data_IF_740112373493
#
_entry.id   IF_740112373493
#
_cell.length_a   1.000
_cell.length_b   1.000
_cell.length_c   1.000
_cell.angle_alpha   90.00
_cell.angle_beta   90.00
_cell.angle_gamma   90.00
#
_symmetry.space_group_name_H-M   'P 1'
#
loop_
_entity.id
_entity.type
_entity.pdbx_description
1 polymer ?
#
# COMPACT_ATOMS: atom_id res chain seq x y z
N UNK A 1 1.59 1.95 -22.28
CA UNK A 1 1.48 0.95 -20.81
C UNK A 1 3.25 0.09 -20.37
N UNK A 2 3.22 0.16 -19.24
CA UNK A 2 4.48 -0.54 -18.88
C UNK A 2 4.23 -1.42 -17.64
N UNK A 3 4.91 -2.65 -18.50
CA UNK A 3 4.78 -3.44 -16.80
C UNK A 3 6.37 -3.69 -16.31
N UNK A 4 5.84 -4.12 -15.01
CA UNK A 4 7.10 -4.36 -14.05
C UNK A 4 7.90 -5.86 -13.67
N UNK A 5 8.93 -6.17 -13.22
CA UNK A 5 9.07 -7.30 -13.10
C UNK A 5 8.27 -8.29 -12.28
N UNK A 6 7.27 -7.51 -11.66
CA UNK A 6 6.43 -8.63 -10.80
C UNK A 6 5.07 -8.83 -11.65
N UNK A 7 5.02 -8.07 -13.31
CA UNK A 7 3.77 -8.63 -14.21
C UNK A 7 3.55 -9.96 -14.15
N UNK A 8 4.66 -10.93 -14.26
CA UNK A 8 4.64 -12.24 -14.35
C UNK A 8 4.27 -13.39 -12.92
N UNK A 9 3.97 -12.82 -12.27
CA UNK A 9 3.04 -13.13 -11.14
C UNK A 9 1.59 -13.53 -11.09
N UNK A 10 1.23 -12.27 -11.96
CA UNK A 10 -0.36 -12.42 -12.27
C UNK A 10 -0.52 -13.83 -13.35
N UNK A 11 -2.28 -14.07 -12.80
CA UNK A 11 -2.78 -15.35 -13.69
C UNK A 11 -2.48 -14.66 -15.39
N UNK A 12 -2.09 -16.16 -16.16
CA UNK A 12 -2.09 -15.55 -17.78
C UNK A 12 -3.08 -15.04 -18.14
N UNK A 13 -4.54 -15.51 -18.14
CA UNK A 13 -5.52 -14.36 -18.52
C UNK A 13 -5.33 -13.11 -17.90
N UNK A 14 -5.26 -12.75 -16.86
CA UNK A 14 -4.80 -11.16 -16.51
C UNK A 14 -3.90 -10.43 -17.08
N UNK A 15 -2.44 -11.31 -17.16
CA UNK A 15 -2.27 -10.52 -17.56
C UNK A 15 -2.53 -10.51 -19.43
N UNK A 16 -2.82 -11.07 -20.00
CA UNK A 16 -3.56 -10.89 -21.91
C UNK A 16 -4.72 -9.85 -21.22
N UNK A 17 -5.36 -9.55 -20.43
CA UNK A 17 -6.44 -8.72 -20.05
C UNK A 17 -4.89 -6.95 -20.01
N UNK A 18 -4.56 -7.12 -19.19
CA UNK A 18 -3.91 -5.96 -19.05
C UNK A 18 -3.33 -5.42 -20.41
N UNK A 19 -2.48 -6.25 -20.99
CA UNK A 19 -1.76 -5.78 -22.44
C UNK A 19 -2.81 -5.50 -23.23
N UNK A 20 -3.94 -5.73 -23.28
CA UNK A 20 -4.98 -5.49 -24.51
C UNK A 20 -5.34 -3.76 -24.69
N UNK A 21 -5.55 -3.34 -25.87
CA UNK A 21 -5.44 -2.01 -26.26
C UNK A 21 -6.77 -1.41 -25.36
N UNK A 22 -7.85 -2.27 -25.04
CA UNK A 22 -9.52 -1.93 -24.38
C UNK A 22 -8.79 -2.79 -22.96
N UNK A 23 -7.93 -2.17 -22.22
CA UNK A 23 -6.98 -3.05 -20.96
C UNK A 23 -8.58 -2.70 -19.49
N UNK A 24 -9.18 -1.85 -19.70
CA UNK A 24 -10.42 -1.66 -18.63
C UNK A 24 -11.11 -2.32 -18.73
N UNK A 25 -12.42 -2.29 -19.78
CA UNK A 25 -13.38 -3.25 -20.49
C UNK A 25 -13.15 -4.93 -19.99
N UNK A 26 -11.56 -5.29 -20.82
CA UNK A 26 -10.87 -6.49 -20.51
C UNK A 26 -11.43 -7.24 -19.14
N UNK A 27 -10.35 -6.34 -17.88
CA UNK A 27 -10.11 -6.71 -16.95
C UNK A 27 -11.54 -6.57 -16.31
N UNK A 28 -12.46 -6.08 -16.72
CA UNK A 28 -14.15 -6.00 -15.85
C UNK A 28 -15.02 -6.69 -16.33
N UNK A 29 -14.68 -7.71 -17.34
CA UNK A 29 -15.27 -8.96 -17.94
C UNK A 29 -14.62 -10.12 -17.58
N UNK A 30 -13.49 -9.91 -16.44
CA UNK A 30 -12.98 -11.11 -15.82
C UNK A 30 -13.36 -11.07 -14.31
N UNK A 31 -13.17 -9.69 -13.73
CA UNK A 31 -12.94 -9.50 -12.18
C UNK A 31 -14.13 -8.18 -12.16
N UNK A 32 -14.57 -8.88 -10.96
CA UNK A 32 -15.50 -7.68 -10.44
C UNK A 32 -14.13 -6.83 -9.65
N UNK A 33 -14.96 -5.24 -9.60
CA UNK A 33 -14.18 -4.25 -8.41
C UNK A 33 -15.25 -3.59 -7.96
N UNK A 34 -14.54 -3.44 -6.84
CA UNK A 34 -15.83 -2.47 -5.73
C UNK A 34 -14.48 -1.10 -5.91
N UNK A 35 -15.25 -0.28 -5.50
CA UNK A 35 -14.70 1.11 -5.45
C UNK A 35 -14.15 1.29 -4.02
N UNK A 36 -12.83 1.35 -3.62
CA UNK A 36 -12.65 2.12 -2.15
C UNK A 36 -13.44 3.21 -1.82
N UNK A 37 -14.03 3.15 -0.72
CA UNK A 37 -14.55 5.07 -0.31
C UNK A 37 -13.90 5.59 -0.05
N UNK A 38 -13.90 7.05 -0.23
CA UNK A 38 -12.80 8.31 -0.58
C UNK A 38 -13.62 9.40 -0.61
N UNK A 39 -13.70 10.27 0.21
CA UNK A 39 -14.46 12.07 0.76
C UNK A 39 -14.45 12.69 -0.79
N UNK A 40 -15.61 13.44 -1.23
CA UNK A 40 -15.35 13.84 -2.54
C UNK A 40 -14.93 14.68 -3.09
N UNK A 41 -14.41 15.88 -2.14
CA UNK A 41 -13.72 16.55 -2.81
C UNK A 41 -12.07 16.94 -2.57
N UNK A 42 -11.50 16.12 -2.98
CA UNK A 42 -10.22 16.30 -2.36
C UNK A 42 -8.95 15.07 -2.90
N UNK A 43 -9.15 13.88 -3.90
CA UNK A 43 -8.76 12.83 -3.91
C UNK A 43 -7.79 13.39 -5.34
N UNK A 44 -6.78 12.95 -4.62
CA UNK A 44 -5.60 12.61 -6.00
C UNK A 44 -5.92 11.30 -6.57
N UNK A 45 -6.64 10.22 -6.04
CA UNK A 45 -6.61 9.19 -6.92
C UNK A 45 -8.27 8.59 -5.99
N UNK A 46 -8.28 7.31 -7.44
CA UNK A 46 -9.59 6.76 -7.21
C UNK A 46 -9.14 4.73 -7.15
N UNK A 47 -9.58 4.44 -6.08
CA UNK A 47 -8.76 2.80 -5.88
C UNK A 47 -10.22 2.14 -6.04
N UNK A 48 -9.74 0.77 -7.21
CA UNK A 48 -10.43 -0.20 -7.13
C UNK A 48 -10.14 -1.87 -6.77
N UNK A 49 -10.50 -2.26 -5.91
CA UNK A 49 -10.22 -3.72 -5.54
C UNK A 49 -10.96 -4.78 -6.44
N UNK A 50 -10.24 -5.43 -6.57
CA UNK A 50 -10.68 -7.03 -7.37
C UNK A 50 -11.30 -7.74 -6.00
N UNK A 51 -12.48 -8.11 -6.13
CA UNK A 51 -13.53 -8.40 -4.76
C UNK A 51 -12.67 -10.17 -4.74
N UNK A 52 -12.30 -11.15 -5.86
CA UNK A 52 -12.28 -12.59 -5.78
C UNK A 52 -10.59 -12.64 -6.50
N UNK A 53 -9.84 -11.48 -6.80
CA UNK A 53 -8.56 -11.26 -7.04
C UNK A 53 -7.28 -10.45 -6.04
N UNK A 54 -6.37 -11.03 -6.20
CA UNK A 54 -5.26 -9.77 -5.17
C UNK A 54 -4.69 -8.87 -5.99
N UNK A 55 -5.68 -8.26 -6.93
CA UNK A 55 -5.48 -6.93 -7.55
C UNK A 55 -6.40 -5.75 -7.26
N UNK A 56 -5.80 -4.70 -7.55
CA UNK A 56 -5.94 -3.29 -6.79
C UNK A 56 -5.35 -2.44 -8.24
N UNK A 57 -6.26 -1.32 -8.48
CA UNK A 57 -6.18 -0.52 -9.54
C UNK A 57 -6.40 0.73 -8.91
N UNK A 58 -5.00 1.68 -9.36
CA UNK A 58 -5.61 2.95 -8.45
C UNK A 58 -5.37 3.85 -9.62
N UNK A 59 -6.24 4.83 -10.27
CA UNK A 59 -6.30 5.94 -11.29
C UNK A 59 -6.24 7.31 -10.51
N UNK A 60 -5.20 7.88 -10.59
CA UNK A 60 -4.57 8.90 -10.62
C UNK A 60 -5.27 9.74 -11.37
N UNK A 61 -5.93 11.60 -10.28
CA UNK A 61 -6.51 12.77 -10.77
C UNK A 61 -5.49 13.47 -11.64
N UNK A 62 -5.90 14.41 -12.43
CA UNK A 62 -5.33 15.43 -13.26
C UNK A 62 -4.16 16.40 -11.86
N UNK A 63 -4.44 16.30 -10.43
CA UNK A 63 -3.39 16.70 -9.62
C UNK A 63 -2.26 15.80 -8.66
N UNK A 64 -1.97 14.77 -9.22
CA UNK A 64 -1.40 13.54 -8.76
C UNK A 64 -0.27 13.20 -10.37
N UNK A 65 -1.01 13.26 -11.25
CA UNK A 65 -0.13 12.72 -12.27
C UNK A 65 1.06 12.85 -12.58
N UNK A 66 2.04 13.19 -12.08
CA UNK A 66 3.37 13.38 -11.73
C UNK A 66 4.50 12.29 -12.16
N UNK A 67 3.76 10.85 -11.77
CA UNK A 67 4.76 9.69 -11.90
C UNK A 67 5.35 9.49 -10.44
N UNK A 68 5.13 10.19 -9.58
CA UNK A 68 5.75 10.13 -8.09
C UNK A 68 5.55 8.72 -7.58
N UNK A 69 4.10 8.12 -7.68
CA UNK A 69 3.74 6.72 -6.62
C UNK A 69 4.57 5.79 -7.20
N UNK A 70 4.81 5.97 -9.02
CA UNK A 70 5.30 5.07 -9.63
C UNK A 70 7.18 5.09 -9.42
N UNK A 71 7.43 5.96 -8.81
CA UNK A 71 9.22 5.86 -8.50
C UNK A 71 9.61 5.16 -7.17
N UNK A 72 8.24 5.31 -6.28
CA UNK A 72 8.11 4.46 -5.11
C UNK A 72 8.12 3.14 -5.03
N UNK A 73 6.82 2.88 -5.67
CA UNK A 73 7.07 1.47 -5.88
C UNK A 73 8.12 0.46 -6.66
N UNK A 74 8.82 1.48 -7.57
CA UNK A 74 9.47 1.02 -8.10
C UNK A 74 11.01 0.59 -7.06
N UNK A 75 11.26 2.08 -6.46
CA UNK A 75 12.23 1.92 -5.38
C UNK A 75 12.14 0.72 -4.29
N UNK A 76 11.00 0.63 -3.75
CA UNK A 76 10.37 -0.98 -2.94
C UNK A 76 10.41 -2.03 -3.42
N UNK A 77 10.30 -1.94 -4.51
CA UNK A 77 9.64 -3.28 -5.20
C UNK A 77 10.69 -4.50 -4.65
N UNK A 78 9.76 -5.61 -4.64
CA UNK A 78 10.18 -6.81 -3.75
C UNK A 78 10.91 -6.86 -2.14
N UNK A 79 10.79 -5.86 -1.48
CA UNK A 79 10.14 -5.66 0.23
C UNK A 79 9.03 -5.98 0.18
N UNK A 80 9.07 -7.38 0.88
CA UNK A 80 7.86 -7.76 1.00
C UNK A 80 6.70 -7.33 2.23
N UNK A 81 6.77 -6.05 2.54
CA UNK A 81 5.81 -5.48 3.22
C UNK A 81 4.93 -4.40 2.44
N UNK A 82 5.10 -3.87 1.17
CA UNK A 82 4.84 -3.09 0.27
C UNK A 82 4.11 -4.09 -1.69
N UNK A 83 2.76 -3.35 -1.82
CA UNK A 83 2.56 -3.83 -2.54
C UNK A 83 3.55 -3.64 -3.95
N UNK A 84 3.71 -5.36 -4.60
CA UNK A 84 3.97 -5.48 -5.74
C UNK A 84 2.92 -4.39 -7.12
N UNK A 85 3.59 -3.59 -7.56
CA UNK A 85 3.23 -2.95 -8.87
C UNK A 85 3.69 -4.15 -10.04
N UNK A 86 2.33 -4.41 -10.36
CA UNK A 86 2.39 -5.11 -12.09
C UNK A 86 2.87 -4.42 -13.28
N UNK A 87 1.91 -3.18 -13.51
CA UNK A 87 2.00 -2.42 -14.61
C UNK A 87 1.31 -1.06 -14.61
N UNK A 88 1.75 0.09 -15.25
CA UNK A 88 0.88 0.87 -15.05
C UNK A 88 1.25 1.83 -16.80
N UNK A 89 0.52 3.01 -16.85
CA UNK A 89 -0.01 3.46 -17.91
C UNK A 89 -0.19 4.63 -17.98
N UNK A 90 0.97 5.63 -18.73
CA UNK A 90 1.08 7.00 -18.64
C UNK A 90 0.99 7.99 -17.31
N UNK A 91 1.99 7.44 -16.22
CA UNK A 91 1.40 7.79 -14.90
C UNK A 91 -0.14 8.20 -14.52
N UNK A 92 -0.90 7.73 -15.07
CA UNK A 92 -2.40 7.87 -14.49
C UNK A 92 -3.18 6.56 -14.02
N UNK A 93 -2.32 5.69 -14.14
CA UNK A 93 -3.10 4.22 -14.06
C UNK A 93 -2.12 3.05 -13.47
N UNK A 94 -2.25 3.00 -12.01
CA UNK A 94 -0.82 2.03 -11.72
C UNK A 94 -2.37 0.57 -11.25
N UNK A 95 -1.67 -0.39 -11.77
CA UNK A 95 -2.37 -2.07 -11.03
C UNK A 95 -1.15 -2.81 -10.36
N UNK A 96 -1.38 -2.76 -9.12
CA UNK A 96 -0.62 -3.60 -7.93
C UNK A 96 -1.15 -4.26 -6.92
N UNK A 97 -0.95 -5.27 -6.16
CA UNK A 97 -1.23 -5.86 -5.54
C UNK A 97 -2.24 -5.48 -4.25
N UNK A 98 -3.25 -5.90 -3.98
CA UNK A 98 -4.18 -5.64 -3.11
C UNK A 98 -3.77 -6.07 -1.90
N UNK A 99 -3.60 -5.27 -0.32
CA UNK A 99 -3.04 -5.59 0.45
C UNK A 99 -4.67 -6.62 0.99
N UNK A 100 -4.10 -7.60 1.46
CA UNK A 100 -5.02 -8.71 2.47
C UNK A 100 -5.25 -8.46 3.84
N UNK A 101 -6.63 -8.61 4.57
CA UNK A 101 -6.51 -8.91 5.58
C UNK A 101 -7.36 -7.39 5.90
N UNK A 102 -7.80 -6.67 7.05
CA UNK A 102 -8.17 -5.32 7.58
C UNK A 102 -6.97 -4.27 8.14
N UNK A 103 -7.67 -3.11 7.59
CA UNK A 103 -6.63 -2.07 8.15
C UNK A 103 -6.54 -1.90 9.37
N UNK A 104 -5.33 -1.83 10.00
CA UNK A 104 -5.10 -1.88 10.91
C UNK A 104 -5.88 -0.90 11.66
N UNK A 105 -6.64 0.43 11.67
CA UNK A 105 -7.23 1.62 12.44
C UNK A 105 -8.56 0.69 12.57
N UNK A 106 -9.42 -0.45 11.55
CA UNK A 106 -10.55 -0.98 12.21
C UNK A 106 -10.42 -1.95 12.84
N UNK A 107 -9.48 -2.87 13.02
CA UNK A 107 -9.08 -3.98 13.73
C UNK A 107 -8.99 -3.37 15.62
N UNK A 108 -8.44 -2.65 15.28
CA UNK A 108 -8.19 -1.49 16.77
C UNK A 108 -9.55 -1.25 17.12
N UNK A 109 -10.33 -0.36 16.52
CA UNK A 109 -11.59 0.21 17.09
C UNK A 109 -12.66 -0.93 16.85
N UNK A 110 -12.64 -2.29 16.21
CA UNK A 110 -13.43 -3.29 16.46
C UNK A 110 -12.98 -4.46 18.16
N UNK A 111 -11.72 -4.07 18.60
CA UNK A 111 -10.78 -5.28 19.34
C UNK A 111 -10.86 -6.03 19.18
N UNK A 112 -10.66 -6.62 17.74
CA UNK A 112 -10.53 -7.76 17.03
C UNK A 112 -8.72 -7.78 16.72
N UNK A 113 -8.14 -7.51 17.44
CA UNK A 113 -6.43 -7.61 17.37
C UNK A 113 -6.03 -7.98 18.84
N UNK A 114 -5.40 -9.30 18.80
CA UNK A 114 -4.67 -9.56 20.25
C UNK A 114 -3.34 -8.59 20.15
N UNK A 115 -2.56 -8.80 21.70
CA UNK A 115 -1.37 -8.06 22.30
C UNK A 115 -0.23 -9.07 21.43
N UNK A 116 -0.09 -9.80 21.05
CA UNK A 116 0.59 -10.81 20.09
C UNK A 116 0.81 -10.49 18.68
N UNK A 117 -0.63 -10.08 18.03
CA UNK A 117 -0.23 -9.37 16.99
C UNK A 117 -0.02 -8.36 16.74
N UNK A 118 -0.36 -7.21 17.87
CA UNK A 118 0.51 -5.51 17.74
C UNK A 118 1.55 -6.07 18.16
N UNK A 119 2.00 -7.12 18.81
CA UNK A 119 3.82 -6.90 18.82
C UNK A 119 4.21 -7.58 17.25
N UNK A 120 3.88 -8.52 17.15
CA UNK A 120 4.10 -9.10 15.23
C UNK A 120 4.29 -7.90 14.68
N UNK A 121 3.31 -7.29 14.52
CA UNK A 121 3.05 -5.84 13.80
C UNK A 121 4.21 -4.74 13.81
N UNK A 122 4.05 -4.57 14.87
CA UNK A 122 5.88 -3.59 15.10
C UNK A 122 6.89 -4.06 14.69
N UNK A 123 7.18 -5.67 15.27
CA UNK A 123 8.42 -6.04 14.16
C UNK A 123 8.78 -6.07 12.93
N UNK A 124 7.37 -6.08 11.94
CA UNK A 124 7.32 -6.56 10.90
C UNK A 124 6.93 -4.35 10.20
N UNK A 125 6.57 -3.84 10.79
CA UNK A 125 6.67 -2.64 10.48
C UNK A 125 7.93 -1.68 10.93
N UNK A 126 8.40 -2.35 11.54
CA UNK A 126 10.13 -1.84 12.18
C UNK A 126 11.04 -1.86 10.73
N UNK A 127 10.98 -3.57 10.40
CA UNK A 127 11.38 -3.93 9.25
C UNK A 127 11.15 -3.17 7.96
N UNK A 128 10.33 -2.97 8.35
CA UNK A 128 9.54 -2.17 6.27
C UNK A 128 9.89 -1.00 6.32
N UNK A 129 10.00 -0.32 7.62
CA UNK A 129 10.30 0.88 7.59
C UNK A 129 12.27 1.17 7.06
N UNK A 130 12.55 0.10 7.89
CA UNK A 130 14.17 -0.06 7.82
C UNK A 130 14.20 -0.14 6.41
N UNK A 131 14.29 -1.25 5.58
CA UNK A 131 14.27 -1.39 4.37
C UNK A 131 13.89 -0.47 3.38
N UNK A 132 13.28 0.40 3.73
CA UNK A 132 12.57 1.51 2.59
C UNK A 132 13.58 2.92 2.71
N UNK A 133 13.85 2.44 4.09
CA UNK A 133 15.10 3.61 4.73
C UNK A 133 16.48 3.90 3.98
N UNK A 134 16.49 2.22 3.50
CA UNK A 134 18.06 1.38 3.29
C UNK A 134 18.00 1.79 1.30
N UNK A 135 16.69 2.08 0.96
CA UNK A 135 16.17 2.00 -0.38
C UNK A 135 15.91 3.78 -0.64
N UNK A 136 16.44 4.53 0.64
CA UNK A 136 16.15 6.50 0.44
C UNK A 136 14.63 6.62 0.43
N UNK A 137 14.05 5.82 1.04
CA UNK A 137 12.65 5.90 1.31
C UNK A 137 12.04 6.07 2.70
N UNK A 138 11.36 7.62 2.58
CA UNK A 138 10.49 8.07 3.72
C UNK A 138 8.99 8.38 3.95
N UNK A 139 8.69 7.79 4.50
CA UNK A 139 6.95 7.96 4.45
C UNK A 139 6.23 9.04 5.32
N UNK A 140 5.89 10.10 4.52
CA UNK A 140 5.28 11.48 5.47
C UNK A 140 4.00 11.25 5.39
N UNK A 141 2.92 10.14 5.16
CA UNK A 141 1.88 10.40 5.33
C UNK A 141 1.35 8.93 6.17
N UNK A 142 1.99 9.36 7.53
CA UNK A 142 1.90 7.84 8.03
C UNK A 142 -0.27 7.72 8.67
N UNK A 143 -0.10 7.05 8.73
CA UNK A 143 -2.13 6.57 8.66
C UNK A 143 -1.92 5.06 9.29
N UNK A 144 -2.71 4.86 10.38
CA UNK A 144 -3.42 3.48 10.42
C UNK A 144 -4.05 2.78 9.98
N UNK A 145 -4.63 3.86 8.57
CA UNK A 145 -5.58 2.97 7.52
C UNK A 145 -4.63 2.74 6.30
N UNK A 146 -3.86 3.23 6.34
CA UNK A 146 -2.29 2.70 5.19
C UNK A 146 -1.82 1.36 5.91
N UNK A 147 -2.19 0.81 6.99
CA UNK A 147 -1.27 -0.22 7.45
C UNK A 147 -2.13 -1.39 7.68
N UNK A 148 -2.20 -2.74 6.75
CA UNK A 148 -3.13 -4.09 6.46
C UNK A 148 -2.38 -4.89 7.20
N UNK A 149 -3.29 -5.83 7.84
CA UNK A 149 -2.98 -6.34 8.32
C UNK A 149 -4.06 -8.09 8.14
N UNK A 150 -3.20 -9.22 7.97
CA UNK A 150 -4.00 -10.68 7.69
C UNK A 150 -3.56 -11.08 8.63
N UNK A 151 -4.64 -11.26 9.55
CA UNK A 151 -4.66 -12.55 10.49
C UNK A 151 -4.57 -13.85 10.25
N UNK A 152 -4.66 -13.90 9.06
CA UNK A 152 -4.43 -15.59 8.35
C UNK A 152 -2.93 -15.45 8.30
N UNK A 153 -2.23 -14.49 7.63
CA UNK A 153 -0.78 -15.52 6.98
C UNK A 153 -0.04 -14.64 8.20
N UNK A 154 -0.55 -13.73 8.86
CA UNK A 154 0.13 -12.92 10.00
C UNK A 154 1.29 -11.65 9.36
N UNK A 155 0.77 -11.23 8.40
CA UNK A 155 1.87 -10.66 7.36
C UNK A 155 0.92 -9.53 7.35
N UNK A 156 1.82 -7.88 7.49
CA UNK A 156 1.74 -6.50 6.97
C UNK A 156 2.06 -6.36 6.46
N UNK A 157 1.00 -5.12 5.86
CA UNK A 157 1.37 -4.83 4.36
C UNK A 157 1.04 -2.98 4.33
N UNK A 158 2.18 -1.90 3.76
CA UNK A 158 1.78 -0.85 3.68
C UNK A 158 1.41 -0.23 2.48
N UNK A 159 0.07 0.44 2.65
CA UNK A 159 -0.39 0.98 1.55
C UNK A 159 -0.29 2.27 1.12
N UNK A 160 -0.68 2.43 0.23
CA UNK A 160 -1.30 4.66 -0.07
C UNK A 160 0.40 4.99 -0.10
N UNK A 161 1.33 5.30 -1.10
CA UNK A 161 2.49 5.37 -1.57
C UNK A 161 3.00 6.63 -1.65
N UNK A 162 1.56 7.76 -1.99
CA UNK A 162 1.63 8.65 -2.65
C UNK A 162 2.44 9.80 -1.93
N UNK A 163 2.47 9.57 -0.39
CA UNK A 163 2.97 10.45 0.59
C UNK A 163 4.44 10.21 0.53
N UNK A 164 4.80 9.38 0.21
CA UNK A 164 6.36 9.11 0.37
C UNK A 164 7.67 9.96 -0.49
N UNK A 165 8.64 10.23 0.03
CA UNK A 165 9.69 10.68 -0.70
C UNK A 165 10.74 10.04 -1.22
N UNK A 166 11.51 10.08 -2.35
CA UNK A 166 12.77 9.28 -2.45
C UNK A 166 13.87 10.09 -2.70
N UNK A 167 14.59 10.06 -1.68
CA UNK A 167 15.97 10.65 -1.46
C UNK A 167 17.35 10.30 -1.99
N UNK A 168 17.09 11.35 -3.23
CA UNK A 168 18.92 11.13 -4.03
C UNK A 168 19.75 11.71 -3.69
N UNK A 169 19.74 12.83 -2.66
CA UNK A 169 20.75 13.85 -2.65
C UNK A 169 21.50 13.34 -1.19
N UNK A 170 20.91 12.60 -0.12
CA UNK A 170 21.67 11.99 1.10
C UNK A 170 21.08 10.75 0.87
N UNK A 171 21.56 10.06 2.15
CA UNK A 171 21.14 8.87 2.63
C UNK A 171 20.53 8.98 3.54
N UNK A 172 19.41 7.89 4.19
CA UNK A 172 18.45 8.17 4.83
C UNK A 172 19.16 7.02 6.16
N UNK A 173 19.43 7.97 7.57
CA UNK A 173 19.80 6.99 8.42
C UNK A 173 18.63 5.74 9.06
N UNK A 174 18.29 4.41 8.48
CA UNK A 174 17.86 3.42 8.64
C UNK A 174 17.54 3.20 10.46
N UNK A 175 18.19 3.46 11.20
CA UNK A 175 18.08 3.21 12.87
C UNK A 175 17.28 4.28 13.15
N UNK A 176 17.34 6.03 12.56
CA UNK A 176 16.59 6.89 13.46
C UNK A 176 15.47 6.82 12.78
N UNK A 177 15.51 6.28 11.25
CA UNK A 177 13.71 6.28 10.81
C UNK A 177 12.85 5.45 11.13
N UNK A 178 13.51 3.54 11.47
CA UNK A 178 12.66 2.73 12.52
C UNK A 178 12.55 3.79 13.67
N UNK A 179 13.09 4.32 14.18
CA UNK A 179 12.92 5.09 15.84
C UNK A 179 12.03 6.08 15.82
N UNK A 180 11.83 6.94 14.66
CA UNK A 180 10.86 7.86 14.62
C UNK A 180 9.64 7.03 14.19
N UNK A 181 9.82 6.26 13.20
CA UNK A 181 8.77 5.90 13.07
C UNK A 181 7.56 4.61 13.95
N UNK A 182 8.70 4.13 14.84
CA UNK A 182 7.78 3.25 15.76
C UNK A 182 7.10 4.19 17.04
N UNK A 183 7.87 5.68 16.91
CA UNK A 183 7.50 6.27 18.01
C UNK A 183 5.85 7.00 17.16
N UNK A 184 5.61 7.02 16.39
CA UNK A 184 3.96 7.41 15.63
C UNK A 184 3.60 6.34 15.53
N UNK A 185 3.64 4.96 15.49
CA UNK A 185 2.81 4.01 15.32
C UNK A 185 2.40 3.68 17.07
N UNK A 186 3.04 4.18 17.40
CA UNK A 186 2.88 3.57 19.10
C UNK A 186 1.89 4.90 20.14
N UNK A 187 2.30 5.62 19.29
CA UNK A 187 1.43 7.06 19.81
C UNK A 187 -0.10 6.98 19.32
N UNK A 188 -0.30 6.96 17.76
CA UNK A 188 -1.62 6.38 17.14
C UNK A 188 -2.21 4.85 18.02
N UNK A 189 -1.40 3.89 18.11
CA UNK A 189 -1.82 2.92 18.42
C UNK A 189 -2.39 2.97 20.31
N UNK A 190 -1.74 4.02 20.25
CA UNK A 190 -2.27 4.02 21.78
C UNK A 190 -3.63 5.10 21.88
N UNK A 191 -3.66 6.03 21.08
CA UNK A 191 -4.85 6.82 20.79
C UNK A 191 -6.13 6.16 20.63
N UNK A 192 -6.13 5.19 19.80
CA UNK A 192 -7.09 4.38 19.26
C UNK A 192 -7.59 3.29 21.01
N UNK A 193 -6.73 2.94 21.50
CA UNK A 193 -7.09 1.69 22.61
C UNK A 193 -7.63 2.48 23.88
N UNK A 194 -7.23 4.16 23.79
CA UNK A 194 -7.55 5.14 24.66
C UNK A 194 -8.88 5.45 24.77
N UNK A 195 -9.86 5.10 23.33
CA UNK A 195 -11.06 6.00 23.15
C UNK A 195 -12.02 4.51 23.03
N UNK A 196 -11.41 3.43 23.24
CA UNK A 196 -12.54 2.46 23.36
C UNK A 196 -12.63 1.97 25.16
N UNK A 197 -11.44 2.52 26.07
CA UNK A 197 -11.93 2.50 27.55
C UNK A 197 -12.55 3.55 28.22
N UNK A 198 -12.98 4.52 27.27
CA UNK A 198 -13.95 5.79 27.56
C UNK A 198 -15.26 5.31 27.42
#
# INVERSE_FOLDING_TARGET
>A
MEITSNFKKLKPEIQQAILSEEYWPALTTLLDFERVPSPPFEHRSHVFKAINDSIAIKLFTDRSKNGHDIKIHEALSGIPYYPDMYAYIDKQVIIIEKASGEALNGLLKKQKISKGELQSIREQYSEAVKLAAERNVEDWDFKLEHIFWDQKTKKLMKVDLGGYDLYTDFQLDPENQVARGLEVLNREMKRYLKYLNN
#
